data_IF_868971415366
#
_entry.id   IF_868971415366
#
_cell.length_a   1.000
_cell.length_b   1.000
_cell.length_c   1.000
_cell.angle_alpha   90.00
_cell.angle_beta   90.00
_cell.angle_gamma   90.00
#
_symmetry.space_group_name_H-M   'P 1'
#
loop_
_entity.id
_entity.type
_entity.pdbx_description
1 polymer ?
#
# COMPACT_ATOMS: atom_id res chain seq x y z
N UNK A 1 -3.12 12.98 -16.62
CA UNK A 1 -2.40 13.51 -16.04
C UNK A 1 -0.79 13.54 -16.81
N UNK A 2 0.33 14.37 -16.68
CA UNK A 2 1.21 14.31 -17.17
C UNK A 2 2.50 13.30 -16.56
N UNK A 3 3.55 12.75 -17.00
CA UNK A 3 4.80 12.14 -16.17
C UNK A 3 5.64 13.57 -15.51
N UNK A 4 5.84 13.04 -14.27
CA UNK A 4 6.57 13.46 -13.45
C UNK A 4 7.62 12.44 -12.87
N UNK A 5 9.14 13.23 -13.03
CA UNK A 5 10.20 12.45 -12.44
C UNK A 5 9.66 12.95 -11.26
N UNK A 6 10.20 13.99 -10.47
CA UNK A 6 10.04 13.67 -9.20
C UNK A 6 9.01 13.08 -8.53
N UNK A 7 7.86 13.05 -9.39
CA UNK A 7 6.83 11.83 -8.53
C UNK A 7 6.71 10.75 -8.59
N UNK A 8 7.42 10.35 -9.48
CA UNK A 8 8.35 8.83 -9.92
C UNK A 8 9.57 8.83 -8.74
N UNK A 9 10.62 9.34 -8.33
CA UNK A 9 11.15 9.13 -7.05
C UNK A 9 10.76 8.94 -5.91
N UNK A 10 9.55 9.84 -5.76
CA UNK A 10 9.30 9.99 -4.37
C UNK A 10 7.83 8.67 -4.43
N UNK A 11 7.10 8.44 -4.93
CA UNK A 11 6.31 7.50 -4.78
C UNK A 11 7.12 6.11 -5.02
N UNK A 12 8.49 5.82 -5.90
CA UNK A 12 9.57 4.67 -5.68
C UNK A 12 10.17 4.60 -4.20
N UNK A 13 10.45 5.33 -3.82
CA UNK A 13 11.44 5.59 -2.65
C UNK A 13 10.72 5.54 -1.20
N UNK A 14 9.59 5.86 -1.05
CA UNK A 14 8.38 6.15 -0.43
C UNK A 14 8.04 3.95 -0.17
N UNK A 15 7.62 3.88 -1.91
CA UNK A 15 6.83 2.44 -1.42
C UNK A 15 8.43 1.50 -1.27
N UNK A 16 9.61 1.37 -1.64
CA UNK A 16 10.67 0.74 -1.32
C UNK A 16 10.82 0.74 0.30
N UNK A 17 10.56 1.94 0.97
CA UNK A 17 10.84 2.56 2.44
C UNK A 17 9.78 2.15 3.11
N UNK A 18 8.79 1.66 2.74
CA UNK A 18 7.52 0.91 3.55
C UNK A 18 7.94 -0.36 3.24
N UNK A 19 8.29 -1.15 2.61
CA UNK A 19 8.78 -2.68 2.24
C UNK A 19 10.02 -2.92 3.00
N UNK A 20 10.94 -2.13 3.42
CA UNK A 20 12.09 -1.94 4.24
C UNK A 20 11.82 -1.91 5.89
N UNK A 21 10.94 -1.01 6.16
CA UNK A 21 10.14 -0.87 7.30
C UNK A 21 9.23 -2.17 7.98
N UNK A 22 8.96 -2.32 6.91
CA UNK A 22 7.52 -3.57 6.91
C UNK A 22 8.55 -5.32 7.17
N UNK A 23 9.65 -5.14 6.79
CA UNK A 23 10.43 -6.19 6.66
C UNK A 23 11.56 -6.25 7.74
N UNK A 24 12.45 -5.08 8.13
CA UNK A 24 12.82 -5.39 9.48
C UNK A 24 12.58 -4.91 10.78
N UNK A 25 11.41 -4.44 10.83
CA UNK A 25 10.51 -4.41 12.32
C UNK A 25 9.85 -4.65 12.21
N UNK A 26 8.11 -4.73 11.17
CA UNK A 26 7.16 -5.21 11.59
C UNK A 26 7.00 -7.18 11.54
N UNK A 27 7.55 -7.48 10.30
CA UNK A 27 7.78 -8.91 9.93
C UNK A 27 8.51 -9.91 10.99
N UNK A 28 9.67 -9.36 11.69
CA UNK A 28 9.99 -10.29 12.96
C UNK A 28 9.83 -9.67 14.23
N UNK A 29 8.75 -8.89 14.55
CA UNK A 29 8.21 -9.07 15.62
C UNK A 29 6.50 -10.08 15.24
N UNK A 30 5.93 -9.66 14.07
CA UNK A 30 4.72 -10.62 13.92
C UNK A 30 4.96 -11.90 13.73
N UNK A 31 6.09 -12.70 13.38
CA UNK A 31 6.59 -13.66 13.64
C UNK A 31 7.20 -14.94 14.66
N UNK A 32 7.26 -13.43 15.68
CA UNK A 32 7.63 -13.38 17.23
C UNK A 32 6.51 -13.79 17.86
N UNK A 33 5.10 -13.08 17.47
CA UNK A 33 4.15 -13.41 18.17
C UNK A 33 3.06 -14.11 17.57
N UNK A 34 2.69 -14.21 16.22
CA UNK A 34 2.08 -15.23 15.24
C UNK A 34 2.94 -16.05 14.14
N UNK A 35 3.60 -16.90 14.62
CA UNK A 35 4.47 -17.71 14.13
C UNK A 35 4.39 -18.59 13.03
N UNK A 36 2.50 -18.80 12.89
CA UNK A 36 1.61 -19.73 12.50
C UNK A 36 1.50 -19.09 11.30
N UNK A 37 1.71 -17.65 11.13
CA UNK A 37 1.02 -17.23 10.25
C UNK A 37 1.96 -17.23 9.31
N UNK A 38 1.53 -17.40 7.64
CA UNK A 38 2.81 -17.08 6.16
C UNK A 38 3.79 -16.02 6.16
N UNK A 39 4.74 -16.45 6.15
CA UNK A 39 5.92 -14.99 5.90
C UNK A 39 5.39 -14.19 4.95
N UNK A 40 4.47 -14.67 3.85
CA UNK A 40 4.06 -13.89 2.55
C UNK A 40 2.96 -13.00 3.30
N UNK A 41 2.19 -13.11 4.18
CA UNK A 41 0.87 -12.42 4.89
C UNK A 41 1.41 -11.66 6.05
N UNK A 42 1.27 -10.52 6.21
CA UNK A 42 1.61 -9.27 6.72
C UNK A 42 0.06 -8.71 7.09
N UNK A 43 0.37 -9.04 8.75
CA UNK A 43 -0.98 -8.05 9.12
C UNK A 43 -0.65 -6.87 9.31
N UNK A 44 0.16 -6.12 9.32
CA UNK A 44 0.33 -4.07 9.02
C UNK A 44 1.17 -4.18 7.84
N UNK A 45 0.98 -4.20 6.47
CA UNK A 45 1.33 -4.35 5.41
C UNK A 45 1.43 -2.66 5.02
N UNK A 46 2.40 -1.93 5.03
CA UNK A 46 2.35 -0.39 5.22
C UNK A 46 2.65 -0.08 3.16
N UNK A 47 3.42 -1.11 2.64
CA UNK A 47 2.96 -0.98 1.23
C UNK A 47 1.60 -0.44 0.27
N UNK A 48 0.63 -1.35 0.90
CA UNK A 48 -0.82 -0.99 0.70
C UNK A 48 -1.10 0.42 0.18
N UNK A 49 -0.50 1.01 1.59
CA UNK A 49 -1.19 2.30 1.89
C UNK A 49 -0.10 2.83 0.68
N UNK A 50 0.70 3.08 0.50
CA UNK A 50 1.70 3.46 -0.71
C UNK A 50 1.06 3.60 -2.09
N UNK A 51 0.34 2.20 -2.27
CA UNK A 51 -0.24 1.97 -3.65
C UNK A 51 -1.79 2.72 -3.67
N UNK A 52 -2.50 2.86 -2.64
CA UNK A 52 -3.61 3.52 -2.62
C UNK A 52 -3.32 4.96 -2.92
N UNK A 53 -2.35 5.58 -2.30
CA UNK A 53 -2.49 7.04 -2.12
C UNK A 53 -1.63 7.17 -3.18
N UNK A 54 -0.84 6.44 -4.11
CA UNK A 54 -0.66 6.55 -5.13
C UNK A 54 -1.49 6.69 -6.40
N UNK A 55 -1.73 6.04 -6.42
CA UNK A 55 -2.91 5.47 -7.53
C UNK A 55 -3.79 6.76 -7.29
N UNK A 56 -4.39 7.01 -5.96
CA UNK A 56 -5.60 8.27 -5.52
C UNK A 56 -5.03 9.46 -6.39
N UNK A 57 -3.78 10.10 -5.58
CA UNK A 57 -3.44 11.20 -5.87
C UNK A 57 -2.71 11.40 -7.71
N UNK A 58 -2.20 10.47 -7.85
CA UNK A 58 -1.38 10.41 -9.44
C UNK A 58 -2.27 9.62 -10.59
N UNK A 59 -3.38 9.08 -10.24
CA UNK A 59 -4.06 8.25 -10.86
C UNK A 59 -3.69 6.84 -11.49
N UNK A 60 -3.74 6.65 -13.32
CA UNK A 60 -3.29 5.43 -13.72
C UNK A 60 -1.66 6.07 -14.03
N UNK A 61 -0.69 7.44 -13.80
CA UNK A 61 0.53 6.86 -14.15
C UNK A 61 1.40 6.59 -12.56
N UNK A 62 0.36 6.25 -11.64
CA UNK A 62 0.43 5.79 -10.29
C UNK A 62 1.64 4.59 -10.92
N UNK A 63 0.85 3.66 -12.02
CA UNK A 63 1.29 2.88 -12.17
C UNK A 63 2.73 2.81 -12.19
N UNK A 64 2.88 3.42 -13.13
CA UNK A 64 4.33 3.94 -13.56
C UNK A 64 5.43 4.22 -12.65
N UNK A 65 4.66 4.81 -11.84
CA UNK A 65 5.64 5.65 -10.85
C UNK A 65 6.28 4.43 -9.29
N UNK A 66 5.18 3.25 -9.58
CA UNK A 66 4.95 2.19 -8.48
C UNK A 66 6.23 1.02 -9.19
N UNK A 67 5.91 0.86 -10.64
CA UNK A 67 6.82 0.18 -11.23
C UNK A 67 8.25 -0.31 -10.33
N UNK A 68 9.09 0.44 -10.99
CA UNK A 68 10.58 0.09 -10.31
C UNK A 68 10.68 -0.09 -8.95
N UNK A 69 10.49 0.39 -8.28
CA UNK A 69 10.05 -0.43 -6.38
C UNK A 69 8.92 -1.11 -6.41
N UNK A 70 8.43 -1.88 -7.11
CA UNK A 70 7.29 -3.10 -7.06
C UNK A 70 8.24 -4.04 -7.52
N UNK A 71 9.32 -4.13 -8.70
CA UNK A 71 10.09 -4.71 -9.56
C UNK A 71 11.17 -4.82 -8.67
N UNK A 72 11.68 -4.04 -8.02
CA UNK A 72 12.99 -4.07 -6.97
C UNK A 72 12.40 -4.45 -5.77
N UNK A 73 11.43 -4.56 -5.00
CA UNK A 73 10.96 -5.46 -3.89
C UNK A 73 10.62 -6.39 -3.81
N UNK A 74 9.84 -6.59 -5.00
CA UNK A 74 9.47 -8.30 -5.57
C UNK A 74 11.40 -9.65 -5.79
N UNK A 75 12.12 -8.75 -6.09
CA UNK A 75 13.48 -8.83 -6.34
C UNK A 75 14.20 -9.44 -5.25
N UNK A 76 13.99 -8.12 -3.89
CA UNK A 76 14.54 -8.26 -3.11
C UNK A 76 13.88 -9.46 -2.43
N UNK A 77 12.49 -9.79 -1.93
CA UNK A 77 11.51 -10.61 -1.31
C UNK A 77 12.12 -11.86 -1.84
N UNK A 78 12.05 -12.30 -3.07
CA UNK A 78 12.31 -13.55 -3.77
C UNK A 78 14.14 -13.87 -3.45
N UNK A 79 14.85 -13.09 -3.94
CA UNK A 79 16.39 -13.51 -4.04
C UNK A 79 16.71 -13.55 -2.61
N UNK A 80 16.84 -11.98 -1.94
CA UNK A 80 17.36 -10.89 -0.81
C UNK A 80 17.11 -12.24 0.48
N UNK A 81 15.24 -12.48 0.54
CA UNK A 81 14.60 -12.87 1.69
C UNK A 81 14.64 -14.60 1.58
N UNK A 82 14.67 -15.14 0.59
CA UNK A 82 14.78 -16.38 0.46
C UNK A 82 12.99 -16.85 0.24
N UNK A 83 11.95 -15.87 -0.14
CA UNK A 83 10.08 -16.16 0.00
C UNK A 83 10.36 -16.31 -1.42
N UNK A 84 10.36 -18.14 -2.00
CA UNK A 84 10.56 -18.40 -2.85
C UNK A 84 8.96 -18.47 -3.59
N UNK A 85 7.78 -18.55 -2.21
CA UNK A 85 6.34 -18.29 -3.29
C UNK A 85 5.77 -17.19 -3.36
N UNK A 86 7.13 -16.21 -3.04
CA UNK A 86 6.33 -14.83 -3.62
C UNK A 86 6.60 -14.36 -5.09
N UNK A 87 5.71 -14.60 -5.93
CA UNK A 87 5.72 -15.17 -7.39
C UNK A 87 5.15 -13.53 -7.94
N UNK A 88 6.09 -12.81 -8.90
CA UNK A 88 6.37 -11.48 -9.79
C UNK A 88 4.27 -11.35 -10.25
N UNK A 89 3.72 -11.96 -10.32
CA UNK A 89 2.26 -12.25 -10.32
C UNK A 89 1.52 -11.54 -9.51
N UNK A 90 1.91 -11.44 -8.00
CA UNK A 90 1.37 -11.16 -6.68
C UNK A 90 1.29 -9.56 -7.22
N UNK A 91 2.68 -9.35 -7.74
CA UNK A 91 2.91 -7.77 -7.53
C UNK A 91 2.25 -7.11 -9.07
N UNK A 92 1.41 -7.19 -9.85
CA UNK A 92 0.21 -7.31 -10.72
C UNK A 92 -0.91 -7.30 -10.28
N UNK A 93 -1.38 -8.47 -9.34
CA UNK A 93 -2.86 -8.38 -9.18
C UNK A 93 -2.75 -7.39 -7.89
N UNK A 94 -1.83 -6.97 -7.17
CA UNK A 94 -1.54 -6.31 -5.67
C UNK A 94 -1.82 -5.03 -6.67
N UNK A 95 -1.22 -4.58 -7.60
CA UNK A 95 -1.25 -2.69 -8.03
C UNK A 95 -2.62 -2.88 -9.08
N UNK A 96 -3.31 -3.75 -9.66
CA UNK A 96 -4.44 -3.76 -10.30
C UNK A 96 -5.54 -3.96 -9.17
N UNK A 97 -5.68 -4.86 -8.01
CA UNK A 97 -7.05 -4.55 -7.59
C UNK A 97 -6.72 -3.04 -6.62
N UNK A 98 -5.17 -2.46 -5.91
CA UNK A 98 -5.46 -0.97 -6.11
C UNK A 98 -5.65 -0.30 -7.03
N UNK A 99 -5.65 -0.39 -7.51
CA UNK A 99 -6.14 1.02 -9.02
C UNK A 99 -7.36 0.46 -9.01
N UNK A 100 -8.01 -0.35 -9.03
CA UNK A 100 -9.66 -0.40 -9.25
C UNK A 100 -10.02 -0.42 -8.38
N UNK A 101 -9.76 -0.40 -6.93
CA UNK A 101 -10.02 0.15 -5.97
C UNK A 101 -10.60 1.10 -5.65
N UNK A 102 -9.38 2.12 -6.11
CA UNK A 102 -9.40 3.68 -5.88
C UNK A 102 -10.56 3.99 -7.08
N UNK A 103 -10.61 3.47 -8.46
CA UNK A 103 -11.67 3.86 -9.30
C UNK A 103 -12.71 3.56 -8.76
N UNK A 104 -13.27 2.41 -8.11
CA UNK A 104 -14.52 2.55 -7.95
C UNK A 104 -14.95 3.01 -6.83
N UNK A 105 -13.74 3.67 -6.04
CA UNK A 105 -14.02 4.24 -4.25
C UNK A 105 -14.64 5.80 -5.18
N UNK A 106 -13.70 6.56 -6.43
CA UNK A 106 -13.85 7.72 -7.07
C UNK A 106 -15.72 7.26 -7.72
N UNK A 107 -15.75 6.14 -8.19
CA UNK A 107 -17.10 6.41 -8.77
C UNK A 107 -18.25 6.72 -7.82
N UNK A 108 -18.14 5.56 -6.79
CA UNK A 108 -18.83 6.10 -5.51
C UNK A 108 -18.97 7.39 -4.59
N UNK A 109 -18.26 7.86 -5.16
CA UNK A 109 -17.61 9.56 -4.63
C UNK A 109 -17.62 10.40 -5.24
N UNK A 110 -18.44 9.88 -6.85
CA UNK A 110 -18.50 11.28 -8.03
C UNK A 110 -18.96 12.85 -7.37
N UNK A 111 -19.88 12.71 -6.93
CA UNK A 111 -20.72 14.07 -6.64
C UNK A 111 -19.07 15.05 -5.33
N UNK A 112 -19.20 13.71 -4.78
CA UNK A 112 -18.36 14.75 -3.27
C UNK A 112 -16.25 15.31 -3.82
N UNK A 113 -16.06 14.14 -4.75
CA UNK A 113 -14.58 14.11 -5.28
C UNK A 113 -14.48 15.40 -5.97
N UNK A 114 -15.83 15.87 -6.93
CA UNK A 114 -15.63 16.66 -7.71
C UNK A 114 -15.69 18.05 -7.34
N UNK A 115 -16.56 18.16 -5.65
CA UNK A 115 -16.67 19.52 -5.22
C UNK A 115 -15.16 19.29 -4.16
N UNK A 116 -14.44 18.26 -3.81
CA UNK A 116 -13.34 18.23 -2.96
C UNK A 116 -12.34 18.57 -3.80
N UNK A 117 -11.66 19.65 -4.28
CA UNK A 117 -10.15 19.30 -4.06
C UNK A 117 -9.23 19.54 -3.15
N UNK A 118 -10.13 18.65 -1.91
CA UNK A 118 -9.12 18.84 -0.78
C UNK A 118 -8.80 17.26 -0.38
N UNK A 119 -8.20 17.15 0.81
CA UNK A 119 -7.31 15.66 0.57
C UNK A 119 -8.57 14.88 2.00
N UNK A 120 -9.09 14.02 1.42
CA UNK A 120 -10.45 13.33 2.55
C UNK A 120 -9.48 11.67 2.83
N UNK A 121 -9.03 11.41 3.95
CA UNK A 121 -8.36 10.12 4.13
C UNK A 121 -9.59 9.18 4.28
N UNK A 122 -10.79 10.00 4.52
CA UNK A 122 -12.02 9.06 4.71
C UNK A 122 -12.31 8.06 3.48
N UNK A 123 -12.16 8.96 2.20
CA UNK A 123 -12.10 8.42 0.50
C UNK A 123 -11.24 7.48 0.29
N UNK A 124 -10.22 8.05 0.73
CA UNK A 124 -8.58 6.82 0.70
C UNK A 124 -8.84 5.45 1.42
N UNK A 125 -9.61 5.70 2.66
CA UNK A 125 -9.42 4.38 3.36
C UNK A 125 -10.41 3.54 2.61
N UNK A 126 -11.63 4.01 2.41
CA UNK A 126 -12.61 3.47 0.90
C UNK A 126 -12.31 2.92 0.15
N UNK A 127 -11.38 3.50 -0.80
CA UNK A 127 -10.56 3.19 -1.85
C UNK A 127 -9.43 1.74 -1.52
N UNK A 128 -8.95 1.66 0.07
CA UNK A 128 -8.22 1.30 0.47
C UNK A 128 -8.72 -0.49 0.94
N UNK A 129 -10.05 -0.58 1.41
CA UNK A 129 -10.61 -1.47 1.43
C UNK A 129 -11.22 -2.02 0.42
N UNK A 130 -11.25 -1.14 -0.53
CA UNK A 130 -12.27 -1.66 -1.96
C UNK A 130 -10.84 -2.18 -3.03
N UNK A 131 -9.53 -2.08 -2.87
CA UNK A 131 -8.61 -2.31 -2.98
C UNK A 131 -7.93 -3.97 -2.57
N UNK A 132 -8.14 -3.95 -1.12
CA UNK A 132 -7.54 -4.61 -0.64
C UNK A 132 -8.66 -6.10 -0.68
N UNK A 133 -9.81 -6.13 -0.59
CA UNK A 133 -10.81 -7.14 -0.82
C UNK A 133 -10.76 -8.42 -2.47
N UNK A 134 -10.15 -6.67 -3.32
CA UNK A 134 -9.53 -7.87 -4.33
C UNK A 134 -8.00 -8.31 -4.68
N UNK A 135 -7.35 -7.26 -3.52
CA UNK A 135 -5.91 -7.88 -3.53
C UNK A 135 -5.82 -9.19 -2.55
N UNK A 136 -6.55 -9.67 -1.76
CA UNK A 136 -7.07 -10.42 -0.37
C UNK A 136 -7.51 -11.85 -1.55
N UNK A 137 -7.91 -11.39 -2.64
CA UNK A 137 -8.87 -12.74 -3.18
C UNK A 137 -7.84 -12.87 -4.08
N UNK A 138 -6.93 -12.01 -4.94
CA UNK A 138 -5.85 -12.24 -6.06
C UNK A 138 -4.85 -13.43 -5.26
N UNK A 139 -4.27 -12.72 -4.26
CA UNK A 139 -3.13 -12.99 -3.57
C UNK A 139 -3.28 -14.87 -3.01
N UNK A 140 -4.56 -14.47 -1.78
CA UNK A 140 -4.63 -16.10 -1.46
C UNK A 140 -5.13 -17.03 -2.60
N UNK A 141 -5.67 -16.67 -3.66
CA UNK A 141 -5.88 -17.90 -4.97
C UNK A 141 -4.65 -17.83 -5.70
N UNK A 142 -3.81 -17.11 -5.68
CA UNK A 142 -2.62 -17.67 -6.24
C UNK A 142 -1.27 -17.73 -5.31
N UNK A 143 -1.45 -18.12 -4.50
CA UNK A 143 -0.03 -18.36 -3.43
C UNK A 143 -0.45 -19.72 -2.74
N UNK A 144 -1.98 -20.51 -2.54
CA UNK A 144 -2.13 -21.03 -1.40
C UNK A 144 -3.36 -22.00 -2.79
N UNK A 145 -3.03 -23.79 -2.29
CA UNK A 145 -4.02 -24.74 -3.52
C UNK A 145 -5.19 -24.81 -2.82
N UNK A 146 -5.63 -24.33 -1.84
CA UNK A 146 -6.51 -24.12 -0.49
C UNK A 146 -6.90 -23.35 0.23
N UNK A 147 -6.97 -21.57 -0.65
CA UNK A 147 -7.23 -20.84 0.42
C UNK A 147 -8.17 -20.70 1.27
N UNK A 148 -8.04 -20.15 2.64
CA UNK A 148 -8.61 -19.85 3.75
C UNK A 148 -9.13 -19.14 4.03
N UNK A 149 -10.49 -18.86 4.34
CA UNK A 149 -11.48 -17.61 4.94
C UNK A 149 -10.45 -16.61 5.74
N UNK A 150 -9.22 -17.40 7.28
CA UNK A 150 -8.11 -17.14 7.87
C UNK A 150 -7.13 -16.46 6.57
N UNK A 151 -6.86 -16.60 5.96
CA UNK A 151 -5.62 -16.26 5.00
C UNK A 151 -5.78 -15.06 4.44
N UNK A 152 -7.41 -15.48 3.67
CA UNK A 152 -8.15 -13.46 3.10
C UNK A 152 -8.16 -12.99 4.30
N UNK A 153 -8.93 -12.75 5.53
CA UNK A 153 -8.79 -12.24 6.32
C UNK A 153 -7.80 -11.50 6.67
N UNK A 154 -6.10 -12.15 6.85
CA UNK A 154 -5.18 -11.52 7.23
C UNK A 154 -4.99 -10.51 6.06
N UNK A 155 -4.58 -10.78 4.80
CA UNK A 155 -3.99 -9.94 3.80
C UNK A 155 -5.52 -8.67 4.19
N UNK A 156 -6.97 -8.88 4.22
CA UNK A 156 -7.43 -7.53 4.43
C UNK A 156 -7.22 -7.02 5.81
N UNK A 157 -6.82 -7.20 6.59
CA UNK A 157 -6.71 -6.67 8.18
C UNK A 157 -5.12 -6.31 8.01
N UNK A 158 -4.08 -6.94 7.40
CA UNK A 158 -2.89 -6.06 6.58
C UNK A 158 -2.81 -4.74 5.96
N UNK A 159 -3.42 -5.08 5.05
CA UNK A 159 -3.67 -3.76 4.05
C UNK A 159 -4.49 -2.52 4.70
N UNK A 160 -5.60 -2.45 5.03
CA UNK A 160 -5.84 -2.06 6.21
C UNK A 160 -5.49 -1.33 7.22
N UNK A 161 -5.10 -2.25 8.08
CA UNK A 161 -4.13 -1.42 9.05
C UNK A 161 -2.34 -0.71 8.76
N UNK A 162 -1.99 -1.10 7.26
CA UNK A 162 -1.11 -0.73 6.93
C UNK A 162 -1.30 0.43 6.14
N UNK A 163 -2.16 0.85 5.65
CA UNK A 163 -2.80 2.13 4.83
C UNK A 163 -3.19 2.97 6.06
N UNK A 164 -4.16 2.41 7.32
CA UNK A 164 -3.85 3.68 8.04
C UNK A 164 -2.88 4.44 9.24
N UNK A 165 -1.88 3.57 9.19
CA UNK A 165 -0.72 3.83 9.74
C UNK A 165 0.08 4.49 8.91
N UNK A 166 0.37 4.27 7.32
CA UNK A 166 0.17 5.16 6.65
C UNK A 166 -0.32 6.44 6.37
N UNK A 167 -1.04 6.65 6.51
CA UNK A 167 -1.66 8.00 6.69
C UNK A 167 -1.47 8.90 8.09
N UNK A 168 -1.70 8.23 9.03
CA UNK A 168 -1.65 8.46 10.91
C UNK A 168 0.07 9.69 10.08
N UNK A 169 1.11 8.70 9.56
CA UNK A 169 2.71 8.81 9.55
C UNK A 169 2.25 10.02 9.41
N UNK A 170 1.98 9.77 8.06
CA UNK A 170 2.17 11.64 6.60
C UNK A 170 1.33 12.46 7.42
N UNK A 171 0.38 12.44 8.07
CA UNK A 171 -0.74 13.59 8.24
C UNK A 171 0.12 13.98 10.16
N UNK A 172 0.55 13.28 11.13
CA UNK A 172 1.81 13.48 11.99
C UNK A 172 3.22 14.69 10.93
N UNK A 173 3.36 13.58 10.29
CA UNK A 173 4.45 14.86 9.68
C UNK A 173 4.15 16.28 8.83
N UNK A 174 3.56 16.39 8.53
CA UNK A 174 2.34 17.62 7.63
C UNK A 174 2.51 18.51 8.76
N UNK A 175 1.33 17.41 10.09
CA UNK A 175 1.56 18.59 11.29
C UNK A 175 2.69 19.20 11.77
N UNK A 176 3.57 18.26 11.99
CA UNK A 176 5.18 18.91 12.56
C UNK A 176 6.02 19.79 11.89
N UNK A 177 5.67 19.35 10.02
CA UNK A 177 6.29 21.00 9.38
C UNK A 177 5.68 21.83 9.58
N UNK A 178 4.28 21.48 9.51
CA UNK A 178 3.73 23.13 9.86
C UNK A 178 3.96 23.87 10.96
N UNK A 179 4.70 23.18 12.10
CA UNK A 179 4.74 23.90 13.13
C UNK A 179 6.15 24.19 13.00
N UNK A 180 6.84 23.74 12.48
CA UNK A 180 8.33 24.36 11.98
C UNK A 180 8.31 25.20 11.81
N UNK A 181 7.68 25.28 10.43
CA UNK A 181 8.13 26.38 9.48
C UNK A 181 7.14 27.79 9.76
N UNK A 182 6.08 27.41 10.64
CA UNK A 182 5.42 28.64 11.38
C UNK A 182 6.66 29.02 12.48
N UNK A 183 7.03 28.38 12.97
CA UNK A 183 7.92 28.86 13.72
C UNK A 183 9.57 29.44 13.75
N UNK A 184 9.71 28.81 12.49
CA UNK A 184 10.89 29.41 11.80
C UNK A 184 10.93 30.79 11.16
N UNK A 185 9.35 31.46 11.17
CA UNK A 185 9.06 32.83 10.51
C UNK A 185 8.55 33.79 11.40
N UNK A 186 8.70 33.18 13.02
CA UNK A 186 8.79 34.33 13.99
C UNK A 186 9.92 34.02 14.38
#
# INVERSE_FOLDING_TARGET
>A
MRFSMQAMVVVTTAYIGSFIVMNLLISPVQKAVFPELPAVVSLVFLPHGVRILTFYFCGWMGLIYLLPGAFLMWMLMVFGSGLNGYHIAGTAISLLSCFIGVAMARHFFERLWVSSARFSWQQIMVAGVLGSIGNAAGLSLLQFSAPSPMIFSAYVIGDISGLFLVLVFLMGSFRIFDRLTANALR
#
